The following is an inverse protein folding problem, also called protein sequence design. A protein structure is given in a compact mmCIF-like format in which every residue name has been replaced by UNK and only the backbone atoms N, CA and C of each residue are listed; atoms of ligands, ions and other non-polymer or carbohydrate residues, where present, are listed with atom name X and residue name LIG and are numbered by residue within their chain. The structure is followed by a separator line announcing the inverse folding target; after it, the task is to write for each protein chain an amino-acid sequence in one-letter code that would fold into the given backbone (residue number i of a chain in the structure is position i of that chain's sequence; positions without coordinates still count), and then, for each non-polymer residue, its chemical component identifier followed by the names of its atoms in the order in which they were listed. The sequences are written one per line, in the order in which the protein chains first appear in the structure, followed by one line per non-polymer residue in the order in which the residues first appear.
data_IF_166203373292
#
_entry.id   IF_166203373292
#
_cell.length_a   1.000
_cell.length_b   1.000
_cell.length_c   1.000
_cell.angle_alpha   90.00
_cell.angle_beta   90.00
_cell.angle_gamma   90.00
#
_symmetry.space_group_name_H-M   'P 1'
#
loop_
_entity.id
_entity.type
_entity.pdbx_description
1 polymer ?
2 non-polymer ?
3 non-polymer ?
4 non-polymer ?
5 water ?
#
# COMPACT_ATOMS: atom_id res chain seq x y z
N UNK A 15 8.21 18.22 -7.07
CA UNK A 15 9.23 17.21 -6.87
C UNK A 15 9.85 16.80 -8.22
N UNK A 16 10.99 17.39 -8.55
CA UNK A 16 11.73 17.06 -9.74
C UNK A 16 12.81 16.05 -9.37
N UNK A 17 12.74 14.85 -9.94
CA UNK A 17 13.69 13.81 -9.64
C UNK A 17 15.01 14.02 -10.36
N UNK A 18 16.07 13.46 -9.77
CA UNK A 18 17.36 13.46 -10.46
C UNK A 18 17.28 12.60 -11.73
N UNK A 19 18.26 12.78 -12.62
CA UNK A 19 18.27 12.00 -13.85
C UNK A 19 18.29 10.51 -13.55
N UNK A 20 19.05 10.09 -12.53
CA UNK A 20 19.09 8.69 -12.18
C UNK A 20 17.74 8.19 -11.69
N UNK A 21 17.07 8.98 -10.86
CA UNK A 21 15.77 8.54 -10.36
C UNK A 21 14.65 8.63 -11.41
N UNK A 22 14.79 9.52 -12.40
CA UNK A 22 13.87 9.49 -13.53
C UNK A 22 14.04 8.20 -14.30
N UNK A 23 15.28 7.75 -14.49
CA UNK A 23 15.51 6.48 -15.16
C UNK A 23 14.92 5.33 -14.33
N UNK A 24 15.02 5.43 -13.00
CA UNK A 24 14.41 4.44 -12.13
C UNK A 24 12.90 4.44 -12.29
N UNK A 25 12.30 5.63 -12.41
CA UNK A 25 10.86 5.74 -12.62
C UNK A 25 10.46 5.03 -13.91
N UNK A 26 11.26 5.21 -14.97
CA UNK A 26 10.94 4.54 -16.23
C UNK A 26 11.06 3.03 -16.12
N UNK A 27 12.09 2.55 -15.43
CA UNK A 27 12.22 1.10 -15.21
C UNK A 27 11.04 0.58 -14.41
N UNK A 28 10.66 1.29 -13.37
CA UNK A 28 9.53 0.84 -12.54
C UNK A 28 8.28 0.77 -13.39
N UNK A 29 8.05 1.79 -14.23
CA UNK A 29 6.88 1.75 -15.10
C UNK A 29 6.91 0.53 -16.00
N UNK A 30 8.08 0.24 -16.57
CA UNK A 30 8.24 -0.87 -17.49
C UNK A 30 7.98 -2.20 -16.80
N UNK A 31 8.58 -2.43 -15.62
CA UNK A 31 8.37 -3.71 -14.95
C UNK A 31 6.96 -3.83 -14.39
N UNK A 32 6.27 -2.73 -14.20
CA UNK A 32 4.89 -2.74 -13.72
C UNK A 32 3.87 -2.77 -14.85
N UNK A 33 4.29 -2.82 -16.11
CA UNK A 33 3.41 -2.59 -17.24
C UNK A 33 2.70 -3.87 -17.69
N UNK A 34 1.66 -3.67 -18.51
CA UNK A 34 0.88 -4.77 -19.02
C UNK A 34 1.76 -5.78 -19.77
N UNK A 35 2.83 -5.31 -20.38
CA UNK A 35 3.73 -6.19 -21.11
C UNK A 35 4.22 -7.36 -20.27
N UNK A 36 4.38 -7.16 -18.96
CA UNK A 36 4.89 -8.18 -18.05
C UNK A 36 3.83 -8.62 -17.06
N UNK A 37 2.55 -8.54 -17.41
CA UNK A 37 1.51 -8.75 -16.42
C UNK A 37 1.55 -10.17 -15.83
N UNK A 38 1.92 -11.17 -16.64
CA UNK A 38 1.99 -12.52 -16.10
C UNK A 38 3.08 -12.69 -15.07
N UNK A 39 4.09 -11.80 -15.05
CA UNK A 39 5.14 -11.85 -14.04
C UNK A 39 4.82 -10.91 -12.89
N UNK A 40 4.29 -9.72 -13.18
CA UNK A 40 4.19 -8.68 -12.18
C UNK A 40 2.89 -8.64 -11.41
N UNK A 41 1.85 -9.35 -11.81
CA UNK A 41 0.56 -9.09 -11.17
C UNK A 41 0.61 -9.41 -9.69
N UNK A 42 1.47 -10.37 -9.28
CA UNK A 42 1.58 -10.73 -7.88
C UNK A 42 2.24 -9.66 -7.04
N UNK A 43 2.95 -8.73 -7.66
CA UNK A 43 3.77 -7.72 -7.02
C UNK A 43 3.17 -6.33 -7.08
N UNK A 44 2.04 -6.14 -7.75
CA UNK A 44 1.50 -4.80 -8.00
C UNK A 44 1.06 -4.11 -6.72
N UNK A 45 0.46 -4.85 -5.77
CA UNK A 45 -0.16 -4.30 -4.58
C UNK A 45 0.33 -5.00 -3.36
N UNK A 46 0.15 -4.37 -2.20
CA UNK A 46 0.67 -4.98 -0.96
C UNK A 46 0.11 -6.37 -0.70
N UNK A 47 0.91 -7.26 -0.14
CA UNK A 47 0.43 -8.54 0.37
C UNK A 47 -0.64 -8.32 1.41
N UNK A 48 -1.75 -9.04 1.24
CA UNK A 48 -2.93 -8.95 2.09
C UNK A 48 -3.09 -10.35 2.72
N UNK A 49 -2.61 -10.51 3.95
CA UNK A 49 -2.57 -11.82 4.57
C UNK A 49 -3.94 -12.46 4.63
N UNK A 50 -4.99 -11.68 4.95
CA UNK A 50 -6.32 -12.27 5.06
C UNK A 50 -6.82 -12.74 3.70
N UNK A 51 -6.70 -11.91 2.68
CA UNK A 51 -7.26 -12.28 1.37
C UNK A 51 -6.51 -13.48 0.82
N UNK A 52 -5.22 -13.58 1.09
CA UNK A 52 -4.36 -14.63 0.52
C UNK A 52 -4.27 -15.85 1.41
N UNK A 53 -4.90 -15.86 2.58
CA UNK A 53 -4.88 -17.04 3.44
C UNK A 53 -3.57 -17.40 4.04
N UNK A 54 -2.75 -16.41 4.36
CA UNK A 54 -1.35 -16.68 4.66
C UNK A 54 -1.18 -17.01 6.12
N UNK A 55 -0.27 -17.96 6.40
CA UNK A 55 0.18 -18.27 7.76
C UNK A 55 1.59 -17.74 7.99
N UNK A 56 1.74 -17.00 9.08
CA UNK A 56 3.03 -16.60 9.61
C UNK A 56 3.75 -15.56 8.78
N UNK A 57 3.07 -14.82 7.89
CA UNK A 57 3.77 -13.94 6.97
C UNK A 57 4.65 -12.95 7.74
N UNK A 58 4.12 -12.29 8.74
CA UNK A 58 4.86 -11.23 9.41
C UNK A 58 5.77 -11.79 10.50
N UNK A 59 5.75 -13.09 10.75
CA UNK A 59 6.80 -13.73 11.53
C UNK A 59 8.04 -13.86 10.67
N UNK A 60 7.92 -13.94 9.36
CA UNK A 60 9.06 -14.10 8.44
C UNK A 60 9.49 -12.76 7.85
N UNK A 61 8.55 -11.93 7.44
CA UNK A 61 8.78 -10.70 6.71
C UNK A 61 8.64 -9.54 7.68
N UNK A 62 9.73 -8.82 7.85
CA UNK A 62 9.77 -7.68 8.76
C UNK A 62 9.13 -6.46 8.13
N UNK A 63 9.38 -6.22 6.86
CA UNK A 63 8.90 -5.02 6.18
C UNK A 63 8.41 -5.43 4.79
N UNK A 64 7.11 -5.33 4.60
CA UNK A 64 6.50 -5.64 3.34
C UNK A 64 6.80 -4.59 2.29
N UNK A 65 6.87 -5.02 1.04
CA UNK A 65 7.10 -4.06 -0.04
C UNK A 65 6.44 -4.58 -1.31
N UNK A 66 6.07 -3.65 -2.19
CA UNK A 66 5.35 -3.99 -3.43
C UNK A 66 5.54 -2.84 -4.41
N UNK A 67 5.19 -3.07 -5.68
CA UNK A 67 5.45 -2.09 -6.71
C UNK A 67 4.67 -0.80 -6.52
N UNK A 68 3.45 -0.85 -5.99
CA UNK A 68 2.70 0.38 -5.78
C UNK A 68 3.34 1.26 -4.71
N UNK A 69 3.81 0.64 -3.64
CA UNK A 69 4.50 1.37 -2.60
C UNK A 69 5.78 1.99 -3.11
N UNK A 70 6.55 1.24 -3.92
CA UNK A 70 7.78 1.80 -4.51
C UNK A 70 7.45 3.02 -5.34
N UNK A 71 6.38 2.97 -6.12
CA UNK A 71 5.99 4.12 -6.93
C UNK A 71 5.63 5.30 -6.04
N UNK A 72 4.83 5.06 -4.99
CA UNK A 72 4.49 6.15 -4.09
C UNK A 72 5.71 6.80 -3.48
N UNK A 73 6.65 5.97 -3.01
CA UNK A 73 7.86 6.48 -2.37
C UNK A 73 8.70 7.26 -3.37
N UNK A 74 8.88 6.72 -4.57
CA UNK A 74 9.71 7.39 -5.58
C UNK A 74 9.13 8.73 -5.93
N UNK A 75 7.82 8.78 -6.17
CA UNK A 75 7.19 9.99 -6.65
C UNK A 75 6.97 11.02 -5.55
N UNK A 76 7.14 10.66 -4.30
CA UNK A 76 7.06 11.62 -3.20
C UNK A 76 8.42 11.94 -2.62
N UNK A 77 9.49 11.56 -3.31
CA UNK A 77 10.80 12.03 -2.93
C UNK A 77 11.45 11.26 -1.80
N UNK A 78 11.01 10.04 -1.51
CA UNK A 78 11.52 9.31 -0.38
C UNK A 78 12.79 8.54 -0.70
N UNK A 79 13.18 8.46 -1.97
CA UNK A 79 14.44 7.83 -2.33
C UNK A 79 15.44 8.93 -2.67
N UNK A 80 16.55 8.97 -1.98
CA UNK A 80 17.54 10.01 -2.24
C UNK A 80 18.49 9.62 -3.35
N UNK A 81 18.75 8.33 -3.52
CA UNK A 81 19.63 7.83 -4.58
C UNK A 81 18.93 6.66 -5.27
N UNK A 82 19.47 6.27 -6.43
CA UNK A 82 18.98 5.07 -7.11
C UNK A 82 19.17 3.83 -6.25
N UNK A 83 20.14 3.83 -5.32
CA UNK A 83 20.36 2.68 -4.47
C UNK A 83 19.25 2.52 -3.44
N UNK A 84 18.68 3.65 -2.96
CA UNK A 84 17.55 3.57 -2.05
C UNK A 84 16.35 2.93 -2.75
N UNK A 85 16.14 3.30 -4.02
CA UNK A 85 15.08 2.71 -4.82
C UNK A 85 15.33 1.24 -5.02
N UNK A 86 16.55 0.89 -5.39
CA UNK A 86 16.86 -0.51 -5.66
C UNK A 86 16.75 -1.37 -4.42
N UNK A 87 17.05 -0.81 -3.26
CA UNK A 87 16.93 -1.55 -2.03
C UNK A 87 15.49 -2.01 -1.83
N UNK A 88 14.50 -1.16 -2.12
CA UNK A 88 13.12 -1.54 -1.95
C UNK A 88 12.69 -2.55 -3.01
N UNK A 89 13.16 -2.43 -4.26
CA UNK A 89 12.85 -3.46 -5.26
C UNK A 89 13.36 -4.80 -4.79
N UNK A 90 14.60 -4.83 -4.31
CA UNK A 90 15.18 -6.08 -3.82
C UNK A 90 14.45 -6.61 -2.58
N UNK A 91 14.06 -5.73 -1.67
CA UNK A 91 13.27 -6.11 -0.50
C UNK A 91 11.99 -6.85 -0.92
N UNK A 92 11.27 -6.30 -1.90
CA UNK A 92 10.08 -6.92 -2.40
C UNK A 92 10.38 -8.34 -2.88
N UNK A 93 11.37 -8.51 -3.73
CA UNK A 93 11.69 -9.85 -4.24
C UNK A 93 12.15 -10.78 -3.14
N UNK A 94 13.07 -10.33 -2.29
CA UNK A 94 13.58 -11.21 -1.26
C UNK A 94 12.50 -11.64 -0.28
N UNK A 95 11.58 -10.75 0.07
CA UNK A 95 10.47 -11.16 0.94
C UNK A 95 9.73 -12.34 0.32
N UNK A 96 9.51 -12.24 -0.99
CA UNK A 96 8.80 -13.28 -1.72
C UNK A 96 9.57 -14.58 -1.68
N UNK A 97 10.86 -14.54 -1.97
CA UNK A 97 11.64 -15.77 -1.97
C UNK A 97 11.69 -16.40 -0.59
N UNK A 98 11.94 -15.58 0.44
CA UNK A 98 12.15 -16.11 1.77
C UNK A 98 10.88 -16.66 2.37
N UNK A 99 9.74 -16.03 2.13
CA UNK A 99 8.47 -16.51 2.67
C UNK A 99 7.95 -17.70 1.91
N UNK A 100 7.96 -17.63 0.57
CA UNK A 100 7.28 -18.66 -0.23
C UNK A 100 8.15 -19.84 -0.55
N UNK A 101 9.46 -19.66 -0.49
CA UNK A 101 10.39 -20.68 -0.95
C UNK A 101 10.70 -20.53 -2.44
N UNK A 102 11.94 -20.80 -2.84
CA UNK A 102 12.30 -20.48 -4.21
C UNK A 102 11.69 -21.45 -5.23
N UNK A 103 11.19 -22.58 -4.79
CA UNK A 103 10.48 -23.48 -5.69
C UNK A 103 9.01 -23.10 -5.92
N UNK A 104 8.50 -22.11 -5.22
CA UNK A 104 7.09 -21.75 -5.39
C UNK A 104 6.86 -21.11 -6.75
N UNK A 105 5.61 -21.15 -7.21
CA UNK A 105 5.28 -20.48 -8.46
C UNK A 105 5.60 -19.00 -8.37
N UNK A 106 5.23 -18.35 -7.29
CA UNK A 106 5.39 -16.91 -7.21
C UNK A 106 6.86 -16.54 -7.19
N UNK A 107 7.71 -17.32 -6.50
CA UNK A 107 9.15 -17.02 -6.52
C UNK A 107 9.71 -17.20 -7.93
N UNK A 108 9.25 -18.23 -8.66
CA UNK A 108 9.77 -18.43 -10.00
C UNK A 108 9.48 -17.25 -10.90
N UNK A 109 8.26 -16.69 -10.84
CA UNK A 109 7.99 -15.51 -11.66
C UNK A 109 8.74 -14.32 -11.13
N UNK A 110 8.83 -14.19 -9.81
CA UNK A 110 9.65 -13.14 -9.24
C UNK A 110 11.05 -13.12 -9.80
N UNK A 111 11.69 -14.28 -9.87
CA UNK A 111 13.06 -14.32 -10.38
C UNK A 111 13.12 -13.79 -11.80
N UNK A 112 12.13 -14.15 -12.64
CA UNK A 112 12.12 -13.68 -14.02
C UNK A 112 11.98 -12.17 -14.06
N UNK A 113 11.06 -11.61 -13.29
CA UNK A 113 10.88 -10.15 -13.24
C UNK A 113 12.13 -9.46 -12.69
N UNK A 114 12.75 -10.04 -11.66
CA UNK A 114 13.96 -9.45 -11.09
C UNK A 114 15.08 -9.44 -12.10
N UNK A 115 15.20 -10.48 -12.92
CA UNK A 115 16.25 -10.49 -13.93
C UNK A 115 16.07 -9.34 -14.92
N UNK A 116 14.81 -9.07 -15.30
CA UNK A 116 14.54 -7.92 -16.17
C UNK A 116 14.92 -6.62 -15.47
N UNK A 117 14.49 -6.48 -14.22
CA UNK A 117 14.86 -5.29 -13.45
C UNK A 117 16.39 -5.13 -13.41
N UNK A 118 17.11 -6.20 -13.07
CA UNK A 118 18.55 -6.09 -12.85
C UNK A 118 19.25 -5.65 -14.14
N UNK A 119 18.84 -6.20 -15.29
CA UNK A 119 19.47 -5.86 -16.56
C UNK A 119 19.28 -4.37 -16.85
N UNK A 120 18.10 -3.82 -16.52
CA UNK A 120 17.84 -2.42 -16.83
C UNK A 120 18.47 -1.50 -15.79
N UNK A 121 18.49 -1.92 -14.55
CA UNK A 121 19.03 -1.07 -13.48
C UNK A 121 20.52 -0.87 -13.67
N UNK A 122 21.21 -1.85 -14.25
CA UNK A 122 22.64 -1.72 -14.51
C UNK A 122 22.94 -0.59 -15.46
N UNK A 123 21.95 -0.12 -16.24
CA UNK A 123 22.18 0.97 -17.19
C UNK A 123 21.85 2.36 -16.64
N UNK A 124 21.37 2.47 -15.40
CA UNK A 124 20.97 3.77 -14.85
C UNK A 124 22.22 4.61 -14.62
N UNK A 125 22.20 5.91 -14.95
CA UNK A 125 23.37 6.75 -14.73
C UNK A 125 23.69 7.01 -13.27
N UNK A 126 24.81 7.68 -13.05
CA UNK A 126 25.25 8.09 -11.72
C UNK A 126 24.24 9.03 -11.07
N UNK A 127 24.14 8.93 -9.73
CA UNK A 127 23.21 9.79 -9.00
C UNK A 127 23.47 11.28 -9.19
N UNK A 128 24.72 11.68 -9.34
CA UNK A 128 25.06 13.10 -9.36
C UNK A 128 24.98 13.73 -10.75
N UNK A 129 24.64 12.94 -11.78
CA UNK A 129 24.57 13.46 -13.14
C UNK A 129 23.25 14.20 -13.36
CA UNK B 15 -3.65 2.67 25.76
C UNK B 15 -2.24 2.89 25.19
N UNK B 16 -1.26 2.15 25.71
CA UNK B 16 0.13 2.30 25.29
C UNK B 16 0.35 1.59 23.96
N UNK B 17 0.70 2.34 22.94
CA UNK B 17 0.94 1.83 21.60
C UNK B 17 2.43 1.76 21.32
N UNK B 18 2.81 0.84 20.43
CA UNK B 18 4.20 0.78 19.99
C UNK B 18 4.51 2.02 19.18
N UNK B 19 5.80 2.31 18.99
CA UNK B 19 6.14 3.46 18.18
C UNK B 19 5.49 3.39 16.82
N UNK B 20 5.46 2.20 16.19
CA UNK B 20 4.84 2.06 14.88
C UNK B 20 3.36 2.39 14.94
N UNK B 21 2.64 1.89 15.98
CA UNK B 21 1.20 2.15 16.01
C UNK B 21 0.89 3.56 16.48
N UNK B 22 1.77 4.22 17.22
CA UNK B 22 1.59 5.64 17.50
C UNK B 22 1.72 6.45 16.23
N UNK B 23 2.63 6.08 15.33
CA UNK B 23 2.71 6.77 14.06
C UNK B 23 1.48 6.49 13.22
N UNK B 24 0.96 5.27 13.27
CA UNK B 24 -0.29 4.97 12.56
C UNK B 24 -1.44 5.83 13.10
N UNK B 25 -1.55 5.98 14.42
CA UNK B 25 -2.56 6.85 15.01
C UNK B 25 -2.42 8.27 14.50
N UNK B 26 -1.20 8.79 14.44
CA UNK B 26 -0.99 10.12 13.89
C UNK B 26 -1.47 10.23 12.46
N UNK B 27 -1.17 9.24 11.63
CA UNK B 27 -1.66 9.27 10.27
C UNK B 27 -3.17 9.23 10.22
N UNK B 28 -3.78 8.39 11.02
CA UNK B 28 -5.24 8.33 11.06
C UNK B 28 -5.83 9.68 11.41
N UNK B 29 -5.30 10.34 12.44
CA UNK B 29 -5.80 11.64 12.82
C UNK B 29 -5.64 12.65 11.69
N UNK B 30 -4.54 12.59 10.96
CA UNK B 30 -4.29 13.54 9.90
C UNK B 30 -5.25 13.30 8.73
N UNK B 31 -5.40 12.05 8.29
CA UNK B 31 -6.29 11.81 7.14
C UNK B 31 -7.76 12.00 7.49
N UNK B 32 -8.09 11.97 8.77
CA UNK B 32 -9.47 12.14 9.22
C UNK B 32 -9.76 13.59 9.56
N UNK B 33 -8.80 14.50 9.43
CA UNK B 33 -8.93 15.87 9.93
C UNK B 33 -9.67 16.76 8.91
N UNK B 34 -10.02 17.97 9.38
CA UNK B 34 -10.77 18.91 8.56
C UNK B 34 -10.00 19.27 7.29
N UNK B 35 -8.67 19.27 7.37
CA UNK B 35 -7.85 19.61 6.22
C UNK B 35 -8.28 18.83 4.98
N UNK B 36 -8.67 17.59 5.18
CA UNK B 36 -9.04 16.72 4.07
C UNK B 36 -10.52 16.38 4.03
N UNK B 37 -11.38 17.23 4.59
CA UNK B 37 -12.80 16.91 4.71
C UNK B 37 -13.45 16.63 3.36
N UNK B 38 -13.06 17.35 2.31
CA UNK B 38 -13.63 17.14 0.99
C UNK B 38 -13.35 15.73 0.49
N UNK B 39 -12.29 15.09 0.98
CA UNK B 39 -11.95 13.73 0.60
C UNK B 39 -12.46 12.73 1.62
N UNK B 40 -12.34 13.00 2.93
CA UNK B 40 -12.55 11.98 3.91
C UNK B 40 -14.01 11.86 4.33
N UNK B 41 -14.87 12.81 3.99
CA UNK B 41 -16.19 12.78 4.61
C UNK B 41 -16.97 11.55 4.17
N UNK B 42 -16.65 11.01 2.99
CA UNK B 42 -17.32 9.79 2.54
C UNK B 42 -16.94 8.54 3.33
N UNK B 43 -15.86 8.65 4.09
CA UNK B 43 -15.21 7.50 4.78
C UNK B 43 -15.27 7.59 6.29
N UNK B 44 -15.92 8.60 6.84
CA UNK B 44 -15.86 8.85 8.27
C UNK B 44 -16.70 7.88 9.08
N UNK B 45 -17.76 7.30 8.53
CA UNK B 45 -18.67 6.42 9.26
C UNK B 45 -19.07 5.29 8.34
N UNK B 46 -19.60 4.20 8.90
CA UNK B 46 -19.95 3.06 8.04
C UNK B 46 -20.89 3.43 6.90
N UNK B 47 -20.68 2.81 5.75
CA UNK B 47 -21.65 2.91 4.66
C UNK B 47 -23.04 2.51 5.15
N UNK B 48 -24.05 3.34 4.84
CA UNK B 48 -25.46 3.13 5.21
C UNK B 48 -26.14 2.81 3.89
N UNK B 49 -26.39 1.52 3.64
CA UNK B 49 -26.89 1.10 2.33
C UNK B 49 -28.28 1.67 2.07
N UNK B 50 -29.13 1.72 3.10
CA UNK B 50 -30.48 2.25 2.90
C UNK B 50 -30.42 3.75 2.62
N UNK B 51 -29.66 4.50 3.42
CA UNK B 51 -29.61 5.92 3.22
C UNK B 51 -29.02 6.30 1.88
N UNK B 52 -28.10 5.49 1.37
CA UNK B 52 -27.39 5.78 0.15
C UNK B 52 -28.02 5.13 -1.07
N UNK B 53 -29.10 4.37 -0.91
CA UNK B 53 -29.81 3.81 -2.03
C UNK B 53 -29.08 2.74 -2.75
N UNK B 54 -28.24 1.96 -2.08
CA UNK B 54 -27.31 1.09 -2.80
C UNK B 54 -27.96 -0.23 -3.17
N UNK B 55 -27.58 -0.71 -4.36
CA UNK B 55 -27.93 -2.07 -4.80
C UNK B 55 -26.74 -2.99 -4.73
N UNK B 56 -26.94 -4.16 -4.12
CA UNK B 56 -25.97 -5.25 -4.13
C UNK B 56 -24.70 -4.97 -3.32
N UNK B 57 -24.72 -4.02 -2.39
CA UNK B 57 -23.47 -3.65 -1.72
C UNK B 57 -22.85 -4.83 -1.02
N UNK B 58 -23.63 -5.57 -0.21
CA UNK B 58 -23.04 -6.66 0.56
C UNK B 58 -22.80 -7.91 -0.27
N UNK B 59 -23.30 -7.96 -1.51
CA UNK B 59 -22.88 -8.99 -2.44
C UNK B 59 -21.43 -8.77 -2.86
N UNK B 60 -21.05 -7.51 -2.99
CA UNK B 60 -19.70 -7.17 -3.43
C UNK B 60 -18.75 -7.03 -2.25
N UNK B 61 -19.18 -6.35 -1.20
CA UNK B 61 -18.36 -6.01 -0.03
C UNK B 61 -18.72 -6.97 1.09
N UNK B 62 -17.81 -7.89 1.38
CA UNK B 62 -18.04 -8.89 2.39
C UNK B 62 -17.68 -8.44 3.81
N UNK B 63 -16.79 -7.45 3.95
CA UNK B 63 -16.49 -6.89 5.26
C UNK B 63 -16.35 -5.38 5.08
N UNK B 64 -17.31 -4.61 5.57
CA UNK B 64 -17.27 -3.18 5.48
C UNK B 64 -16.20 -2.62 6.43
N UNK B 65 -15.71 -1.41 6.12
CA UNK B 65 -14.74 -0.74 6.99
C UNK B 65 -14.81 0.74 6.70
N UNK B 66 -14.50 1.54 7.72
CA UNK B 66 -14.55 3.01 7.65
C UNK B 66 -13.64 3.56 8.72
N UNK B 67 -13.38 4.88 8.64
CA UNK B 67 -12.38 5.52 9.51
C UNK B 67 -12.77 5.51 10.97
N UNK B 68 -14.06 5.63 11.31
CA UNK B 68 -14.42 5.64 12.72
C UNK B 68 -14.25 4.26 13.33
N UNK B 69 -14.52 3.20 12.56
CA UNK B 69 -14.29 1.85 13.06
C UNK B 69 -12.80 1.59 13.23
N UNK B 70 -11.98 2.03 12.28
CA UNK B 70 -10.52 1.88 12.41
C UNK B 70 -10.05 2.57 13.67
N UNK B 71 -10.55 3.78 13.96
CA UNK B 71 -10.14 4.47 15.16
C UNK B 71 -10.53 3.67 16.40
N UNK B 72 -11.77 3.18 16.45
CA UNK B 72 -12.19 2.42 17.62
C UNK B 72 -11.33 1.19 17.81
N UNK B 73 -11.01 0.49 16.73
CA UNK B 73 -10.17 -0.71 16.83
C UNK B 73 -8.77 -0.33 17.30
N UNK B 74 -8.20 0.69 16.69
CA UNK B 74 -6.86 1.11 17.10
C UNK B 74 -6.81 1.45 18.58
N UNK B 75 -7.80 2.20 19.07
CA UNK B 75 -7.72 2.70 20.43
C UNK B 75 -8.20 1.68 21.45
N UNK B 76 -8.75 0.57 21.01
CA UNK B 76 -9.06 -0.55 21.90
C UNK B 76 -8.03 -1.67 21.83
N UNK B 77 -6.90 -1.42 21.18
CA UNK B 77 -5.82 -2.39 21.14
C UNK B 77 -6.06 -3.57 20.22
N UNK B 78 -6.92 -3.43 19.22
CA UNK B 78 -7.22 -4.56 18.35
C UNK B 78 -6.19 -4.72 17.23
N UNK B 79 -5.35 -3.71 17.00
CA UNK B 79 -4.27 -3.82 16.02
C UNK B 79 -2.99 -4.11 16.80
N UNK B 80 -2.31 -5.19 16.45
CA UNK B 80 -1.07 -5.54 17.13
C UNK B 80 0.16 -5.11 16.36
N UNK B 81 0.02 -4.83 15.06
CA UNK B 81 1.12 -4.35 14.24
C UNK B 81 0.61 -3.26 13.31
N UNK B 82 1.54 -2.52 12.71
CA UNK B 82 1.14 -1.51 11.74
C UNK B 82 0.46 -2.14 10.54
N UNK B 83 0.73 -3.42 10.25
CA UNK B 83 0.09 -4.06 9.11
C UNK B 83 -1.35 -4.47 9.40
N UNK B 84 -1.68 -4.77 10.64
CA UNK B 84 -3.09 -4.98 11.00
C UNK B 84 -3.88 -3.72 10.72
N UNK B 85 -3.33 -2.58 11.08
CA UNK B 85 -3.94 -1.28 10.82
C UNK B 85 -4.02 -1.01 9.33
N UNK B 86 -2.91 -1.15 8.60
CA UNK B 86 -2.94 -0.83 7.20
C UNK B 86 -3.89 -1.75 6.45
N UNK B 87 -3.97 -2.99 6.86
CA UNK B 87 -4.90 -3.93 6.23
C UNK B 87 -6.34 -3.37 6.28
N UNK B 88 -6.74 -2.79 7.40
CA UNK B 88 -8.11 -2.24 7.49
C UNK B 88 -8.23 -0.99 6.67
N UNK B 89 -7.21 -0.13 6.64
CA UNK B 89 -7.30 1.06 5.80
C UNK B 89 -7.46 0.64 4.34
N UNK B 90 -6.65 -0.32 3.90
CA UNK B 90 -6.74 -0.81 2.53
C UNK B 90 -8.09 -1.43 2.26
N UNK B 91 -8.62 -2.17 3.22
CA UNK B 91 -9.94 -2.80 3.04
C UNK B 91 -10.98 -1.73 2.78
N UNK B 92 -10.99 -0.67 3.57
CA UNK B 92 -11.90 0.45 3.35
C UNK B 92 -11.79 0.98 1.94
N UNK B 93 -10.60 1.29 1.47
CA UNK B 93 -10.45 1.85 0.14
C UNK B 93 -10.79 0.83 -0.94
N UNK B 94 -10.35 -0.41 -0.81
CA UNK B 94 -10.59 -1.41 -1.83
C UNK B 94 -12.07 -1.71 -1.94
N UNK B 95 -12.79 -1.76 -0.82
CA UNK B 95 -14.25 -1.93 -0.87
C UNK B 95 -14.84 -0.86 -1.78
N UNK B 96 -14.41 0.37 -1.58
CA UNK B 96 -14.94 1.50 -2.32
C UNK B 96 -14.62 1.38 -3.81
N UNK B 97 -13.40 1.03 -4.15
CA UNK B 97 -13.08 0.92 -5.56
C UNK B 97 -13.82 -0.23 -6.21
N UNK B 98 -13.87 -1.37 -5.53
CA UNK B 98 -14.52 -2.55 -6.09
C UNK B 98 -16.02 -2.31 -6.33
N UNK B 99 -16.70 -1.73 -5.33
CA UNK B 99 -18.15 -1.57 -5.45
C UNK B 99 -18.49 -0.46 -6.43
N UNK B 100 -17.83 0.69 -6.32
CA UNK B 100 -18.23 1.86 -7.08
C UNK B 100 -17.64 1.94 -8.47
N UNK B 101 -16.50 1.28 -8.69
CA UNK B 101 -15.79 1.38 -9.96
C UNK B 101 -14.75 2.48 -9.89
N UNK B 102 -13.60 2.25 -10.53
CA UNK B 102 -12.51 3.22 -10.39
C UNK B 102 -12.73 4.55 -11.07
N UNK B 103 -13.70 4.67 -11.95
CA UNK B 103 -14.02 5.95 -12.55
C UNK B 103 -15.14 6.71 -11.83
N UNK B 104 -15.68 6.16 -10.75
CA UNK B 104 -16.67 6.88 -9.96
C UNK B 104 -16.03 8.07 -9.23
N UNK B 105 -16.84 9.06 -8.94
CA UNK B 105 -16.35 10.20 -8.17
C UNK B 105 -15.81 9.76 -6.82
N UNK B 106 -16.51 8.88 -6.10
CA UNK B 106 -16.09 8.52 -4.76
C UNK B 106 -14.79 7.72 -4.81
N UNK B 107 -14.59 6.91 -5.85
CA UNK B 107 -13.33 6.18 -5.94
C UNK B 107 -12.19 7.14 -6.26
N UNK B 108 -12.43 8.15 -7.08
CA UNK B 108 -11.39 9.12 -7.39
C UNK B 108 -10.99 9.94 -6.17
N UNK B 109 -11.95 10.32 -5.35
CA UNK B 109 -11.67 10.97 -4.07
C UNK B 109 -10.92 10.02 -3.14
N UNK B 110 -11.35 8.77 -3.08
CA UNK B 110 -10.69 7.77 -2.26
C UNK B 110 -9.24 7.61 -2.65
N UNK B 111 -8.94 7.62 -3.93
CA UNK B 111 -7.56 7.46 -4.39
C UNK B 111 -6.71 8.62 -3.93
N UNK B 112 -7.27 9.83 -3.91
CA UNK B 112 -6.52 10.98 -3.42
C UNK B 112 -6.23 10.83 -1.94
N UNK B 113 -7.18 10.37 -1.15
CA UNK B 113 -6.96 10.23 0.29
C UNK B 113 -5.98 9.10 0.55
N UNK B 114 -6.09 8.02 -0.22
CA UNK B 114 -5.20 6.89 -0.04
C UNK B 114 -3.78 7.25 -0.40
N UNK B 115 -3.58 8.14 -1.36
CA UNK B 115 -2.23 8.57 -1.70
C UNK B 115 -1.59 9.30 -0.53
N UNK B 116 -2.35 10.12 0.20
CA UNK B 116 -1.81 10.78 1.39
C UNK B 116 -1.49 9.73 2.45
N UNK B 117 -2.39 8.79 2.67
CA UNK B 117 -2.13 7.68 3.55
C UNK B 117 -0.86 6.93 3.20
N UNK B 118 -0.73 6.54 1.95
CA UNK B 118 0.38 5.71 1.54
C UNK B 118 1.71 6.42 1.69
N UNK B 119 1.76 7.69 1.30
CA UNK B 119 2.98 8.46 1.42
C UNK B 119 3.47 8.47 2.86
N UNK B 120 2.56 8.71 3.79
CA UNK B 120 2.93 8.76 5.21
C UNK B 120 3.13 7.41 5.83
N UNK B 121 2.38 6.39 5.43
CA UNK B 121 2.56 5.07 5.98
C UNK B 121 3.96 4.56 5.68
N UNK B 122 4.52 4.92 4.52
CA UNK B 122 5.84 4.48 4.13
C UNK B 122 6.92 5.01 5.07
N UNK B 123 6.62 5.97 5.93
CA UNK B 123 7.57 6.51 6.89
C UNK B 123 7.38 5.97 8.30
N UNK B 124 6.47 5.05 8.50
CA UNK B 124 6.20 4.47 9.83
C UNK B 124 7.35 3.54 10.21
N UNK B 125 7.82 3.58 11.44
CA UNK B 125 8.90 2.67 11.84
C UNK B 125 8.48 1.20 11.82
N UNK B 126 9.49 0.35 11.92
CA UNK B 126 9.24 -1.08 12.01
C UNK B 126 8.45 -1.40 13.28
N UNK B 127 7.70 -2.50 13.25
CA UNK B 127 7.02 -2.96 14.45
C UNK B 127 8.00 -3.36 15.53
N UNK B 128 7.55 -3.21 16.77
CA UNK B 128 8.33 -3.68 17.92
C UNK B 128 8.73 -5.14 17.75
N UNK B 129 9.95 -5.44 18.17
CA UNK B 129 10.46 -6.81 18.15
C UNK B 129 11.78 -6.91 18.93
#
# INVERSE_FOLDING_TARGET
SPKREYEERNVGKRLRLSEALKACSNILKDISSQRYRDLNHFFLKPVDVVALGLHDYYDVVKKAMDLSTIKTKLESGQYHTKYDFADDVRLMFNNCYKYNGEDSEVARVGKQLQAIFDENFAKVPDDES
SPKREYEERNVGKRLRLSEALKACSNILKDISSQRYRDLNHFFLKPVDVVALGLHDYYDVVKKAMDLSTIKTKLESGQYHTKYDFADDVRLMFNNCYKYNGEDSEVARVGKQLQAIFDENFAKVPDDES
#
